data_IF_163025804598
#
_entry.id   IF_163025804598
#
_cell.length_a   1.000
_cell.length_b   1.000
_cell.length_c   1.000
_cell.angle_alpha   90.00
_cell.angle_beta   90.00
_cell.angle_gamma   90.00
#
_symmetry.space_group_name_H-M   'P 1'
#
loop_
_entity.id
_entity.type
_entity.pdbx_description
1 polymer ?
#
# COMPACT_ATOMS: atom_id res chain seq x y z
N UNK A 1 -22.27 -29.53 61.95
CA UNK A 1 -20.86 -29.46 62.91
C UNK A 1 -19.65 -29.33 62.57
N UNK A 2 -18.74 -28.42 63.11
CA UNK A 2 -17.52 -28.25 63.05
C UNK A 2 -16.86 -28.78 64.09
N UNK A 3 -15.78 -29.16 63.67
CA UNK A 3 -14.62 -29.54 64.84
C UNK A 3 -13.53 -29.88 64.39
N UNK A 4 -12.81 -29.27 63.57
CA UNK A 4 -11.37 -29.03 64.46
C UNK A 4 -10.89 -29.52 65.21
N UNK A 5 -9.35 -30.02 65.86
CA UNK A 5 -8.05 -29.20 65.23
C UNK A 5 -7.08 -30.23 65.31
N UNK A 6 -6.06 -30.18 64.81
CA UNK A 6 -4.76 -31.14 65.20
C UNK A 6 -3.44 -30.68 65.00
N UNK A 7 -3.45 -29.39 65.24
CA UNK A 7 -1.40 -28.93 65.26
C UNK A 7 -1.32 -28.79 66.49
N UNK A 8 -0.29 -29.43 67.04
CA UNK A 8 0.67 -29.22 67.93
C UNK A 8 2.01 -30.16 67.57
N UNK A 9 3.35 -29.24 67.57
CA UNK A 9 4.26 -29.56 68.25
C UNK A 9 5.73 -28.91 67.16
N UNK A 10 5.96 -27.65 67.50
CA UNK A 10 7.43 -27.35 67.58
C UNK A 10 7.53 -26.81 69.13
N UNK A 11 8.96 -27.25 69.42
CA UNK A 11 10.13 -26.47 69.56
C UNK A 11 11.28 -27.02 69.85
N UNK A 12 12.58 -26.57 69.21
CA UNK A 12 13.25 -25.25 70.07
C UNK A 12 14.25 -24.90 69.48
N UNK A 13 14.53 -23.32 69.30
CA UNK A 13 16.08 -22.77 69.08
C UNK A 13 16.98 -22.95 69.65
N UNK A 14 18.00 -23.52 68.78
CA UNK A 14 19.07 -23.26 69.17
C UNK A 14 20.36 -23.09 67.80
N UNK A 15 20.92 -22.51 67.57
CA UNK A 15 21.61 -22.35 66.36
C UNK A 15 22.37 -20.78 65.89
N UNK A 16 23.05 -20.46 66.45
CA UNK A 16 23.86 -19.33 66.22
C UNK A 16 24.76 -19.50 65.05
N UNK A 17 24.53 -19.14 63.49
CA UNK A 17 24.91 -19.24 62.40
C UNK A 17 25.86 -18.12 62.28
N UNK A 18 26.31 -17.12 62.85
CA UNK A 18 27.61 -16.35 62.07
C UNK A 18 26.98 -15.50 61.13
N UNK A 19 26.57 -14.24 61.73
CA UNK A 19 26.83 -13.27 61.32
C UNK A 19 27.82 -12.76 60.47
N UNK A 20 28.71 -13.23 58.86
CA UNK A 20 29.60 -12.91 58.66
C UNK A 20 29.46 -10.67 58.38
N UNK A 21 29.41 -10.17 59.06
CA UNK A 21 29.31 -8.59 58.81
C UNK A 21 30.84 -8.43 58.24
N UNK A 22 30.57 -8.09 56.80
CA UNK A 22 31.42 -8.03 55.70
C UNK A 22 31.53 -8.47 54.18
N UNK A 23 30.77 -9.27 54.18
CA UNK A 23 29.95 -9.46 53.23
C UNK A 23 29.64 -8.51 52.13
N UNK A 24 30.13 -7.74 50.76
CA UNK A 24 29.78 -6.69 50.15
C UNK A 24 28.34 -7.64 49.28
N UNK A 25 27.09 -7.34 49.53
CA UNK A 25 25.85 -8.02 49.44
C UNK A 25 25.72 -8.12 47.60
N UNK A 26 26.51 -7.81 47.04
CA UNK A 26 26.41 -7.61 45.45
C UNK A 26 27.59 -8.92 45.05
N UNK A 27 28.10 -9.25 46.04
CA UNK A 27 29.29 -10.40 45.90
C UNK A 27 28.45 -11.55 45.69
N UNK A 28 27.62 -11.83 46.98
CA UNK A 28 26.79 -12.67 47.08
C UNK A 28 25.84 -13.43 45.91
N UNK A 29 25.17 -12.39 45.23
CA UNK A 29 24.32 -12.85 43.98
C UNK A 29 25.11 -13.23 42.80
N UNK A 30 26.10 -12.55 42.89
CA UNK A 30 27.20 -12.89 41.82
C UNK A 30 27.53 -14.44 42.06
N UNK A 31 28.12 -14.75 42.71
CA UNK A 31 28.17 -16.26 43.36
C UNK A 31 27.01 -17.20 43.30
N UNK A 32 25.80 -17.08 43.44
CA UNK A 32 24.57 -17.97 43.18
C UNK A 32 23.91 -17.58 42.08
N UNK A 33 24.78 -17.00 40.99
CA UNK A 33 24.60 -17.57 39.37
C UNK A 33 26.10 -18.08 38.76
N UNK A 34 25.87 -19.54 38.69
CA UNK A 34 26.56 -20.35 37.75
C UNK A 34 26.71 -19.44 36.46
N UNK A 35 27.45 -19.40 35.71
CA UNK A 35 27.26 -18.44 34.40
C UNK A 35 27.60 -18.67 33.05
N UNK A 36 27.11 -20.78 33.28
CA UNK A 36 26.83 -21.88 32.82
C UNK A 36 25.38 -22.29 32.52
N UNK A 37 24.36 -21.68 33.30
CA UNK A 37 23.58 -22.26 33.94
C UNK A 37 22.20 -21.33 33.56
N UNK A 38 22.40 -20.42 32.93
CA UNK A 38 21.67 -19.41 32.47
C UNK A 38 21.50 -19.37 30.73
N UNK A 39 20.98 -20.21 29.91
CA UNK A 39 21.04 -19.94 28.46
C UNK A 39 20.48 -18.99 28.64
N UNK A 40 20.49 -17.76 27.42
CA UNK A 40 19.87 -16.77 27.17
C UNK A 40 18.79 -17.18 26.70
N UNK A 41 17.90 -16.04 27.20
CA UNK A 41 15.85 -16.40 26.59
C UNK A 41 16.07 -16.30 24.96
N UNK A 42 15.21 -17.51 24.58
CA UNK A 42 15.11 -17.59 22.71
C UNK A 42 14.97 -16.57 22.77
N UNK A 43 15.88 -16.27 21.74
CA UNK A 43 15.85 -14.81 20.80
C UNK A 43 14.35 -15.02 20.28
N UNK A 44 13.63 -14.40 20.10
CA UNK A 44 12.35 -14.28 19.22
C UNK A 44 12.64 -13.76 17.51
N UNK A 45 12.99 -15.51 16.81
CA UNK A 45 13.29 -14.43 15.52
C UNK A 45 11.86 -14.09 14.97
N UNK A 46 11.54 -12.92 14.63
CA UNK A 46 11.03 -12.37 13.42
C UNK A 46 11.48 -13.19 12.26
N UNK A 47 10.09 -13.52 11.58
CA UNK A 47 10.61 -14.49 10.02
C UNK A 47 10.64 -13.16 9.22
N UNK A 48 11.72 -12.78 8.76
CA UNK A 48 12.48 -12.15 7.71
C UNK A 48 11.92 -12.04 6.22
N UNK A 49 11.61 -13.68 6.16
CA UNK A 49 11.42 -14.03 4.30
C UNK A 49 10.03 -13.52 4.48
N UNK A 50 9.59 -12.97 3.45
CA UNK A 50 8.62 -12.86 2.61
C UNK A 50 7.89 -13.90 1.61
N UNK A 51 7.00 -14.52 3.00
CA UNK A 51 6.65 -15.91 2.22
C UNK A 51 5.61 -15.67 0.97
N UNK A 52 4.78 -14.56 0.40
CA UNK A 52 4.01 -14.25 -0.52
C UNK A 52 4.90 -13.28 -1.35
N UNK A 53 4.98 -13.63 -2.75
CA UNK A 53 5.46 -13.29 -4.04
C UNK A 53 4.60 -12.40 -4.81
N UNK A 54 4.07 -11.51 -4.29
CA UNK A 54 2.93 -11.03 -5.37
C UNK A 54 3.76 -10.03 -6.48
N UNK A 55 3.26 -10.31 -7.96
CA UNK A 55 3.39 -9.88 -9.09
C UNK A 55 2.46 -8.89 -9.31
N UNK A 56 2.47 -7.91 -10.61
CA UNK A 56 1.88 -6.97 -10.52
C UNK A 56 2.16 -7.04 -12.43
N UNK A 57 1.15 -8.26 -12.89
CA UNK A 57 1.44 -8.32 -14.28
C UNK A 57 0.66 -7.98 -14.96
N UNK A 58 -0.61 -7.29 -14.59
CA UNK A 58 -1.47 -6.68 -15.45
C UNK A 58 -1.53 -4.83 -15.33
N UNK A 59 -1.92 -4.03 -16.34
CA UNK A 59 -1.60 -2.50 -16.13
C UNK A 59 -3.17 -2.29 -17.01
N UNK A 60 -4.16 -1.57 -15.95
CA UNK A 60 -4.94 -0.50 -17.09
C UNK A 60 -4.36 0.72 -17.22
N UNK A 61 -3.73 1.46 -18.20
CA UNK A 61 -4.26 3.15 -18.31
C UNK A 61 -5.22 3.50 -19.27
N UNK A 62 -5.85 4.06 -17.58
CA UNK A 62 -7.00 5.14 -17.98
C UNK A 62 -6.42 6.68 -18.03
N UNK A 63 -6.78 7.23 -19.50
CA UNK A 63 -6.72 8.79 -19.71
C UNK A 63 -7.88 9.47 -19.83
N UNK A 64 -8.24 10.25 -19.17
CA UNK A 64 -9.25 11.78 -19.49
C UNK A 64 -8.49 12.78 -19.53
N UNK A 65 -8.11 13.00 -20.78
CA UNK A 65 -7.75 14.26 -21.27
C UNK A 65 -8.43 15.23 -22.03
N UNK A 66 -9.37 14.89 -22.87
CA UNK A 66 -10.03 15.86 -23.92
C UNK A 66 -9.22 16.62 -24.41
N UNK A 67 -8.23 16.56 -24.71
CA UNK A 67 -7.13 16.97 -25.46
C UNK A 67 -7.62 18.63 -26.29
N UNK A 68 -7.47 19.61 -25.53
CA UNK A 68 -7.99 21.32 -26.48
C UNK A 68 -9.46 21.74 -25.75
N UNK A 69 -10.01 20.78 -24.55
CA UNK A 69 -11.05 21.42 -23.86
C UNK A 69 -10.57 21.26 -22.12
N UNK A 70 -10.77 22.21 -21.71
CA UNK A 70 -10.39 22.37 -19.71
C UNK A 70 -11.68 21.92 -19.57
N UNK A 71 -11.36 21.39 -18.60
CA UNK A 71 -12.59 21.06 -17.43
C UNK A 71 -13.06 22.53 -16.58
N UNK A 72 -14.17 22.50 -16.12
CA UNK A 72 -14.38 23.63 -16.34
C UNK A 72 -14.30 24.41 -14.58
N UNK A 73 -13.87 23.70 -13.92
CA UNK A 73 -13.23 23.54 -12.62
C UNK A 73 -11.63 24.16 -12.09
N UNK A 74 -11.18 24.51 -13.34
CA UNK A 74 -10.10 24.61 -13.44
C UNK A 74 -9.93 25.74 -14.86
N UNK A 75 -9.02 26.82 -13.83
CA UNK A 75 -8.87 28.28 -14.49
C UNK A 75 -7.17 28.14 -14.53
N UNK A 76 -6.51 28.00 -16.36
CA UNK A 76 -5.43 27.75 -16.22
C UNK A 76 -4.41 29.15 -16.30
N UNK A 77 -3.45 29.55 -15.52
CA UNK A 77 -2.59 30.52 -15.77
C UNK A 77 -2.12 30.90 -16.91
N UNK A 78 -1.64 31.90 -17.47
CA UNK A 78 -0.17 32.00 -18.45
C UNK A 78 0.73 32.61 -18.33
N UNK A 79 1.57 31.66 -18.67
CA UNK A 79 1.59 30.37 -18.87
C UNK A 79 1.25 28.82 -18.08
N UNK A 80 1.09 28.14 -18.15
CA UNK A 80 0.60 26.86 -17.38
C UNK A 80 1.56 25.97 -18.23
N UNK A 81 1.83 24.72 -17.15
CA UNK A 81 2.26 23.23 -17.58
C UNK A 81 1.46 22.64 -18.29
N UNK A 82 2.08 22.20 -19.85
CA UNK A 82 1.35 21.71 -20.23
C UNK A 82 1.38 20.67 -20.83
N UNK A 83 3.22 19.85 -21.06
CA UNK A 83 3.37 18.98 -21.40
C UNK A 83 3.31 17.42 -20.49
N UNK A 84 1.97 16.47 -21.14
CA UNK A 84 1.81 15.46 -20.39
C UNK A 84 2.61 13.75 -20.96
N UNK A 85 3.09 13.49 -20.00
CA UNK A 85 4.19 12.40 -20.57
C UNK A 85 5.18 12.66 -21.50
N UNK A 86 5.97 13.60 -21.18
CA UNK A 86 6.95 14.36 -21.83
C UNK A 86 6.27 14.96 -23.29
N UNK A 87 5.51 14.96 -24.01
CA UNK A 87 4.87 15.17 -25.29
C UNK A 87 4.03 16.72 -25.02
N UNK A 88 4.25 17.38 -25.98
CA UNK A 88 3.40 18.90 -25.49
C UNK A 88 2.05 18.25 -26.41
N UNK A 89 1.02 18.39 -26.19
CA UNK A 89 -0.19 17.98 -26.56
C UNK A 89 -0.82 18.62 -27.65
N UNK A 90 -0.55 19.85 -27.99
CA UNK A 90 -0.99 20.69 -28.92
C UNK A 90 0.38 20.95 -30.16
N UNK A 91 1.10 20.45 -30.26
CA UNK A 91 2.10 19.73 -30.81
C UNK A 91 1.56 19.12 -32.20
N UNK A 92 0.22 18.70 -32.30
CA UNK A 92 -0.28 17.52 -33.18
C UNK A 92 -1.55 17.61 -32.70
N UNK A 93 -2.47 17.14 -34.10
CA UNK A 93 -4.17 16.82 -33.55
C UNK A 93 -4.16 15.91 -32.37
N UNK A 94 -5.25 16.58 -32.06
CA UNK A 94 -5.28 16.22 -30.31
C UNK A 94 -5.88 14.35 -30.19
N UNK A 95 -6.50 14.07 -31.54
CA UNK A 95 -6.38 12.19 -31.23
C UNK A 95 -5.29 11.69 -31.03
N UNK A 96 -4.09 12.67 -31.91
CA UNK A 96 -2.86 11.55 -32.58
C UNK A 96 -1.96 12.12 -31.42
N UNK A 97 -2.07 13.04 -30.52
CA UNK A 97 -1.53 13.75 -29.41
C UNK A 97 -2.06 12.66 -27.97
N UNK A 98 -3.04 12.24 -27.97
CA UNK A 98 -3.55 11.47 -27.17
C UNK A 98 -3.10 9.75 -27.07
N UNK A 99 -3.26 9.46 -28.23
CA UNK A 99 -2.34 8.25 -28.68
C UNK A 99 -0.93 7.69 -28.56
N UNK A 100 -0.35 9.64 -28.56
CA UNK A 100 1.22 9.47 -28.35
C UNK A 100 1.40 9.61 -26.87
N UNK A 101 0.76 10.46 -26.14
CA UNK A 101 0.81 10.12 -24.98
C UNK A 101 0.11 8.77 -24.20
N UNK A 102 -0.34 8.11 -24.74
CA UNK A 102 -0.69 6.98 -24.21
C UNK A 102 0.53 5.62 -24.45
N UNK A 103 0.84 5.98 -25.56
CA UNK A 103 2.15 4.78 -25.62
C UNK A 103 3.74 5.28 -24.88
N UNK A 104 3.51 6.84 -24.80
CA UNK A 104 4.74 7.23 -23.85
C UNK A 104 4.64 7.13 -22.96
N UNK A 105 3.10 6.94 -22.07
CA UNK A 105 3.09 6.38 -20.40
C UNK A 105 2.75 5.15 -20.72
N UNK A 106 3.06 4.29 -21.50
CA UNK A 106 3.37 2.98 -21.32
C UNK A 106 4.30 2.17 -21.74
N UNK A 107 5.51 2.74 -22.63
CA UNK A 107 6.84 2.75 -22.60
C UNK A 107 7.68 3.21 -21.22
N UNK A 108 6.83 4.16 -20.51
CA UNK A 108 7.63 4.43 -19.25
C UNK A 108 7.33 3.27 -18.32
N UNK A 109 6.37 3.07 -17.97
CA UNK A 109 5.77 1.85 -17.18
C UNK A 109 6.69 0.63 -17.78
N UNK A 110 7.08 0.52 -18.82
CA UNK A 110 7.42 -1.29 -19.44
C UNK A 110 8.95 -0.74 -19.28
N UNK A 111 9.56 0.25 -18.50
CA UNK A 111 11.01 0.35 -18.51
C UNK A 111 10.69 -0.56 -16.72
N UNK A 112 9.97 -0.18 -15.76
CA UNK A 112 10.05 -0.57 -14.79
C UNK A 112 9.55 -2.47 -14.43
N UNK A 113 8.55 -2.45 -15.38
CA UNK A 113 7.81 -4.09 -15.81
C UNK A 113 7.63 -4.18 -17.16
N UNK A 114 8.81 -4.89 -18.09
CA UNK A 114 8.37 -4.99 -19.54
C UNK A 114 7.48 -6.14 -19.36
N UNK A 115 7.43 -7.14 -18.59
CA UNK A 115 6.61 -7.94 -18.90
C UNK A 115 4.97 -8.25 -18.59
N UNK A 116 4.32 -7.20 -18.19
CA UNK A 116 3.40 -6.89 -17.77
C UNK A 116 2.54 -6.82 -19.13
N UNK A 117 1.50 -7.30 -18.61
CA UNK A 117 0.10 -6.76 -19.85
C UNK A 117 -0.69 -5.33 -19.84
N UNK A 118 0.03 -4.57 -20.59
CA UNK A 118 -0.65 -2.80 -20.48
C UNK A 118 -1.92 -3.45 -21.66
N UNK A 119 -2.83 -2.18 -20.93
CA UNK A 119 -3.93 -2.04 -21.96
C UNK A 119 -4.35 -0.60 -21.27
N UNK A 120 -4.63 0.01 -22.48
CA UNK A 120 -4.69 1.56 -22.31
C UNK A 120 -6.04 1.80 -22.95
N UNK A 121 -6.45 2.97 -22.16
CA UNK A 121 -8.11 3.19 -22.25
C UNK A 121 -8.17 4.86 -22.46
N UNK A 122 -8.46 5.20 -23.38
CA UNK A 122 -8.05 6.51 -24.20
C UNK A 122 -9.39 7.44 -23.94
N UNK A 123 -9.36 9.03 -23.16
CA UNK A 123 -11.09 9.17 -22.90
C UNK A 123 -12.09 8.10 -22.75
N UNK A 124 -12.24 7.16 -21.90
CA UNK A 124 -12.99 6.17 -22.04
C UNK A 124 -14.41 6.55 -21.42
N UNK A 125 -15.56 6.02 -21.77
CA UNK A 125 -16.73 5.96 -20.90
C UNK A 125 -16.84 4.53 -19.67
N UNK A 126 -17.87 4.74 -19.35
CA UNK A 126 -17.93 4.13 -17.72
C UNK A 126 -18.28 2.36 -18.23
N UNK A 127 -18.12 2.12 -19.27
CA UNK A 127 -18.86 0.93 -19.76
C UNK A 127 -16.94 0.31 -19.99
N UNK A 128 -16.12 0.90 -21.06
CA UNK A 128 -14.84 0.75 -21.29
C UNK A 128 -14.15 0.60 -19.81
N UNK A 129 -14.14 1.21 -18.69
CA UNK A 129 -13.68 0.77 -17.81
C UNK A 129 -14.11 -0.20 -16.64
N UNK A 130 -15.41 -0.59 -16.90
CA UNK A 130 -15.60 -1.49 -16.47
C UNK A 130 -15.40 -3.02 -16.71
N UNK A 131 -15.12 -2.99 -18.55
CA UNK A 131 -14.78 -4.30 -19.32
C UNK A 131 -13.40 -4.24 -18.80
N UNK A 132 -12.15 -3.08 -18.87
CA UNK A 132 -11.17 -2.86 -18.43
C UNK A 132 -11.22 -3.28 -17.15
N UNK A 133 -11.42 -3.38 -16.05
CA UNK A 133 -11.53 -3.98 -14.61
C UNK A 133 -11.71 -4.96 -14.47
N UNK A 134 -12.85 -5.33 -15.20
CA UNK A 134 -13.21 -7.23 -14.71
C UNK A 134 -12.13 -7.84 -15.67
N UNK A 135 -11.83 -7.23 -16.92
CA UNK A 135 -11.16 -8.12 -17.56
C UNK A 135 -9.52 -8.46 -16.73
N UNK A 136 -8.95 -7.10 -16.29
CA UNK A 136 -7.40 -7.36 -15.82
C UNK A 136 -7.80 -8.10 -14.72
N UNK A 137 -8.94 -7.78 -13.84
CA UNK A 137 -8.66 -8.75 -12.50
C UNK A 137 -9.04 -10.30 -13.13
N UNK A 138 -9.79 -10.67 -13.81
CA UNK A 138 -9.78 -11.85 -14.24
C UNK A 138 -8.53 -12.86 -14.94
N UNK A 139 -7.57 -11.59 -15.35
CA UNK A 139 -6.25 -12.61 -15.99
C UNK A 139 -5.36 -12.50 -14.60
N UNK A 140 -5.65 -11.31 -13.90
CA UNK A 140 -4.65 -11.52 -13.05
C UNK A 140 -4.53 -12.68 -11.46
N UNK A 141 -5.88 -12.77 -11.42
CA UNK A 141 -6.06 -13.54 -10.33
C UNK A 141 -6.19 -13.63 -8.99
N UNK A 142 -5.05 -13.91 -8.57
CA UNK A 142 -4.95 -13.92 -7.01
C UNK A 142 -3.65 -12.38 -7.40
N UNK A 143 -3.13 -12.03 -8.25
CA UNK A 143 -2.04 -11.20 -8.49
C UNK A 143 -2.66 -9.74 -8.45
N UNK A 144 -1.24 -8.61 -7.97
CA UNK A 144 -1.75 -7.02 -8.07
C UNK A 144 -2.07 -6.47 -9.41
N UNK A 145 -3.05 -6.10 -9.57
CA UNK A 145 -3.01 -5.25 -11.06
C UNK A 145 -2.92 -3.53 -10.38
N UNK A 146 -2.48 -3.13 -11.83
CA UNK A 146 -2.13 -1.86 -11.27
C UNK A 146 -3.01 -1.08 -12.27
N UNK A 147 -3.86 0.18 -11.63
CA UNK A 147 -4.95 1.09 -12.46
C UNK A 147 -4.07 2.50 -12.11
N UNK A 148 -4.15 2.82 -13.54
CA UNK A 148 -3.40 3.76 -13.39
C UNK A 148 -4.70 5.29 -13.99
N UNK A 149 -4.89 6.07 -13.24
CA UNK A 149 -5.80 6.73 -13.88
C UNK A 149 -5.49 8.61 -14.29
N UNK A 150 -5.34 8.65 -15.01
CA UNK A 150 -4.76 10.70 -15.21
C UNK A 150 -6.35 11.60 -15.18
N UNK A 151 -6.82 12.27 -15.04
CA UNK A 151 -7.83 12.72 -15.11
C UNK A 151 -7.85 14.48 -15.43
N UNK A 152 -6.71 15.16 -15.85
CA UNK A 152 -6.33 16.34 -16.29
C UNK A 152 -7.53 17.07 -17.49
N UNK A 153 -8.31 15.99 -18.01
CA UNK A 153 -9.27 16.44 -18.59
C UNK A 153 -10.62 16.66 -18.46
N UNK A 154 -10.65 16.24 -17.06
CA UNK A 154 -12.12 16.16 -16.45
C UNK A 154 -12.54 16.83 -15.12
N UNK A 155 -13.25 17.28 -13.98
CA UNK A 155 -13.48 17.74 -13.20
C UNK A 155 -12.56 17.15 -12.01
N UNK A 156 -12.47 18.06 -11.10
CA UNK A 156 -11.48 17.39 -10.36
C UNK A 156 -12.52 16.66 -8.87
N UNK A 157 -11.99 14.96 -8.76
CA UNK A 157 -12.97 14.19 -7.49
C UNK A 157 -13.65 14.65 -6.48
N UNK A 158 -15.07 14.40 -6.22
CA UNK A 158 -15.61 14.62 -5.30
C UNK A 158 -15.35 13.91 -4.13
N UNK A 159 -16.26 14.78 -2.88
CA UNK A 159 -16.11 14.54 -1.47
C UNK A 159 -16.89 13.20 -1.23
N UNK A 160 -17.55 12.24 -2.46
CA UNK A 160 -18.49 11.42 -2.02
C UNK A 160 -17.47 10.55 -2.75
N UNK A 161 -16.28 10.66 -3.45
CA UNK A 161 -15.49 9.54 -3.80
C UNK A 161 -15.94 9.21 -5.37
N UNK A 162 -16.11 10.13 -6.15
CA UNK A 162 -16.61 10.09 -7.59
C UNK A 162 -15.46 10.69 -8.06
N UNK A 163 -15.02 10.00 -9.30
CA UNK A 163 -14.11 10.30 -10.68
C UNK A 163 -14.89 10.70 -12.01
N UNK A 164 -14.44 11.43 -12.84
CA UNK A 164 -14.49 12.16 -13.84
C UNK A 164 -14.29 10.67 -15.01
N UNK A 165 -15.63 10.81 -15.82
CA UNK A 165 -15.01 9.84 -17.67
C UNK A 165 -16.04 10.74 -18.56
N UNK A 166 -16.42 10.05 -19.88
CA UNK A 166 -16.96 10.21 -20.48
C UNK A 166 -18.04 9.95 -21.10
N UNK A 167 -19.34 10.51 -21.59
CA UNK A 167 -20.14 9.77 -22.38
C UNK A 167 -19.46 9.92 -23.68
N UNK A 168 -20.65 8.70 -24.61
CA UNK A 168 -19.92 8.66 -25.91
C UNK A 168 -19.90 9.59 -27.03
N UNK A 169 -20.43 10.95 -26.91
CA UNK A 169 -20.25 11.94 -27.22
C UNK A 169 -18.86 12.88 -27.41
N UNK A 170 -18.33 12.83 -25.78
CA UNK A 170 -17.71 13.40 -25.10
C UNK A 170 -18.16 15.01 -25.25
N UNK A 171 -19.49 15.09 -24.80
CA UNK A 171 -19.92 16.31 -24.18
C UNK A 171 -20.45 16.28 -23.07
N UNK A 172 -20.31 15.40 -22.29
CA UNK A 172 -20.46 15.48 -20.61
C UNK A 172 -19.60 14.48 -20.01
N UNK A 173 -19.40 15.15 -18.59
CA UNK A 173 -18.93 13.80 -17.87
C UNK A 173 -19.49 13.22 -16.96
N UNK A 174 -19.23 11.83 -17.14
CA UNK A 174 -19.86 10.94 -15.83
C UNK A 174 -19.02 10.52 -15.03
N UNK A 175 -19.57 11.04 -13.79
CA UNK A 175 -19.39 10.25 -12.76
C UNK A 175 -19.17 9.29 -12.65
N UNK A 176 -17.96 8.45 -11.82
CA UNK A 176 -17.90 7.58 -11.64
C UNK A 176 -17.54 6.96 -9.86
N UNK A 177 -18.06 6.09 -9.31
CA UNK A 177 -17.70 5.87 -7.99
C UNK A 177 -16.66 4.88 -7.96
N UNK A 178 -15.70 5.36 -6.60
CA UNK A 178 -14.74 4.73 -6.73
C UNK A 178 -14.86 3.15 -5.78
N UNK A 179 -16.01 3.00 -5.46
CA UNK A 179 -16.56 1.86 -5.15
C UNK A 179 -17.04 0.68 -5.95
N UNK A 180 -16.98 1.34 -6.94
CA UNK A 180 -17.95 0.47 -8.10
C UNK A 180 -16.55 -0.66 -8.67
#
# INVERSE_FOLDING_TARGET
>A
MHSNTGYEALPMAGGRQNDRAGGLRFAQEAEKQNPEDSLPPPVEVVPWRMRERLKTMDVGLVMCLNIGTDPPDVEKSSPCARKECWVDPFSMPAKKALETIGNTLQSQYERWQSRARYKQSLDPTVEKIRELCVNRRRLAKHDRVLFHYNGHGVPRPTQNGEVWVFNKSYTQYIPLLVYD
#
